data_IF_424671871376
#
_entry.id   IF_424671871376
#
_cell.length_a   1.000
_cell.length_b   1.000
_cell.length_c   1.000
_cell.angle_alpha   90.00
_cell.angle_beta   90.00
_cell.angle_gamma   90.00
#
_symmetry.space_group_name_H-M   'P 1'
#
loop_
_entity.id
_entity.type
_entity.pdbx_description
1 polymer ?
#
# COMPACT_ATOMS: atom_id res chain seq x y z
N UNK A 1 -20.07 25.14 -14.50
CA UNK A 1 -20.28 26.36 -14.46
C UNK A 1 -20.96 26.37 -13.60
N UNK A 2 -21.09 27.24 -12.42
CA UNK A 2 -22.13 28.02 -11.64
C UNK A 2 -22.86 28.65 -11.85
N UNK A 3 -24.05 28.46 -11.90
CA UNK A 3 -25.18 29.55 -12.60
C UNK A 3 -25.46 30.81 -11.35
N UNK A 4 -24.73 31.34 -11.12
CA UNK A 4 -24.20 32.73 -10.29
C UNK A 4 -25.52 33.55 -10.20
N UNK A 5 -26.59 33.80 -9.74
CA UNK A 5 -27.23 34.86 -9.61
C UNK A 5 -26.34 35.74 -9.10
N UNK A 6 -26.29 36.77 -9.58
CA UNK A 6 -25.43 37.86 -9.70
C UNK A 6 -25.82 38.87 -7.97
N UNK A 7 -26.16 37.79 -7.06
CA UNK A 7 -26.64 39.12 -5.56
C UNK A 7 -25.28 39.23 -4.65
N UNK A 8 -24.80 40.50 -4.98
CA UNK A 8 -23.72 40.71 -4.24
C UNK A 8 -23.62 41.16 -2.86
N UNK A 9 -24.76 40.08 -2.23
CA UNK A 9 -24.72 39.95 -0.48
C UNK A 9 -24.81 39.15 -0.13
N UNK A 10 -24.72 38.47 -0.58
CA UNK A 10 -24.59 36.91 0.22
C UNK A 10 -23.26 36.47 -0.72
N UNK A 11 -22.23 35.79 0.74
CA UNK A 11 -20.86 34.96 0.52
C UNK A 11 -21.44 33.55 0.99
N UNK A 12 -20.92 33.00 -0.42
CA UNK A 12 -20.97 31.52 -0.35
C UNK A 12 -18.97 30.76 -0.39
N UNK A 13 -18.88 30.35 0.84
CA UNK A 13 -17.87 29.44 1.16
C UNK A 13 -18.12 28.00 0.96
N UNK A 14 -16.86 27.51 -0.39
CA UNK A 14 -17.06 25.94 -0.19
C UNK A 14 -16.27 24.90 0.04
N UNK A 15 -16.14 24.09 1.13
CA UNK A 15 -14.93 23.04 1.55
C UNK A 15 -15.28 21.71 1.08
N UNK A 16 -14.35 20.62 0.57
CA UNK A 16 -14.73 20.07 0.34
C UNK A 16 -13.92 18.36 0.68
N UNK A 17 -13.98 17.82 1.29
CA UNK A 17 -13.51 16.43 1.52
C UNK A 17 -14.02 14.93 0.79
N UNK A 18 -12.92 14.42 0.94
CA UNK A 18 -13.29 12.79 0.40
C UNK A 18 -13.08 12.07 1.22
N UNK A 19 -13.46 10.49 1.31
CA UNK A 19 -13.05 9.67 2.56
C UNK A 19 -13.30 8.46 1.77
N UNK A 20 -12.76 7.48 1.85
CA UNK A 20 -13.16 6.08 1.80
C UNK A 20 -12.90 4.93 2.70
N UNK A 21 -13.81 4.38 2.72
CA UNK A 21 -14.12 3.39 3.74
C UNK A 21 -14.11 1.63 3.09
N UNK A 22 -13.74 0.90 3.75
CA UNK A 22 -13.83 -0.77 2.95
C UNK A 22 -14.39 -0.95 3.66
N UNK A 23 -15.21 -1.73 3.02
CA UNK A 23 -16.49 -2.40 3.36
C UNK A 23 -15.86 -4.30 3.65
N UNK A 24 -15.87 -4.49 2.27
CA UNK A 24 -15.71 -6.05 2.37
C UNK A 24 -14.25 -6.02 1.20
N UNK A 25 -13.49 -7.45 1.14
CA UNK A 25 -12.52 -7.82 -0.08
C UNK A 25 -12.20 -9.27 -0.22
N UNK A 26 -11.98 -9.66 -0.67
CA UNK A 26 -12.07 -10.86 -1.12
C UNK A 26 -10.63 -11.69 -2.01
N UNK A 27 -9.80 -12.38 -1.64
CA UNK A 27 -8.84 -13.06 -2.54
C UNK A 27 -9.42 -14.22 -3.53
N UNK A 28 -9.16 -13.87 -4.95
CA UNK A 28 -9.38 -15.21 -5.60
C UNK A 28 -8.24 -15.43 -6.70
N UNK A 29 -7.40 -16.03 -6.53
CA UNK A 29 -5.93 -16.92 -7.66
C UNK A 29 -5.41 -15.72 -7.55
N UNK A 30 -4.99 -15.50 -6.55
CA UNK A 30 -3.91 -13.77 -6.51
C UNK A 30 -4.15 -12.66 -6.75
N UNK A 31 -5.50 -12.33 -6.93
CA UNK A 31 -6.31 -10.86 -6.96
C UNK A 31 -6.71 -10.86 -5.75
N UNK A 32 -6.47 -9.75 -5.38
CA UNK A 32 -7.37 -9.12 -3.97
C UNK A 32 -8.10 -8.31 -4.55
N UNK A 33 -9.49 -8.36 -4.65
CA UNK A 33 -10.72 -7.72 -4.87
C UNK A 33 -11.53 -6.85 -3.55
N UNK A 34 -11.33 -5.35 -3.62
CA UNK A 34 -11.87 -4.30 -2.52
C UNK A 34 -13.48 -3.81 -2.54
N UNK A 35 -14.34 -3.63 -2.19
CA UNK A 35 -15.18 -2.38 -2.64
C UNK A 35 -15.11 -2.04 -0.89
N UNK A 36 -15.33 -0.79 -1.40
CA UNK A 36 -15.12 0.41 -0.42
C UNK A 36 -16.29 1.48 -0.68
N UNK A 37 -16.66 2.26 -0.06
CA UNK A 37 -17.86 3.39 -0.03
C UNK A 37 -16.90 4.65 -0.06
N UNK A 38 -16.81 5.52 -1.36
CA UNK A 38 -16.14 6.27 -1.10
C UNK A 38 -17.23 7.32 -0.97
N UNK A 39 -17.13 8.46 0.07
CA UNK A 39 -18.07 9.62 0.55
C UNK A 39 -17.23 10.66 0.08
N UNK A 40 -17.95 11.82 -0.42
CA UNK A 40 -17.62 13.25 -0.79
C UNK A 40 -18.46 13.85 0.00
N UNK A 41 -17.74 14.67 0.60
CA UNK A 41 -18.51 15.86 1.95
C UNK A 41 -18.50 16.75 1.06
N UNK A 42 -19.42 17.83 0.83
CA UNK A 42 -19.16 19.45 0.44
C UNK A 42 -20.01 20.09 1.27
N UNK A 43 -19.40 21.14 2.19
CA UNK A 43 -20.07 21.46 2.76
C UNK A 43 -19.98 23.34 2.14
N UNK A 44 -21.04 23.89 2.71
CA UNK A 44 -21.46 24.91 2.01
C UNK A 44 -21.99 26.18 3.19
N UNK A 45 -20.85 27.44 3.28
CA UNK A 45 -20.94 27.95 4.59
C UNK A 45 -21.32 29.11 3.90
N UNK A 46 -22.74 30.02 4.08
CA UNK A 46 -23.47 30.69 3.13
C UNK A 46 -23.95 32.26 4.50
N UNK A 47 -23.28 33.17 4.29
CA UNK A 47 -23.47 34.25 4.77
C UNK A 47 -24.42 35.17 4.42
N UNK A 48 -25.31 35.30 5.52
CA UNK A 48 -26.68 35.93 4.81
C UNK A 48 -26.34 37.64 4.50
N UNK A 49 -27.18 38.86 3.79
CA UNK A 49 -27.09 40.09 4.55
C UNK A 49 -27.29 40.46 5.40
N UNK A 50 -27.04 41.70 5.88
CA UNK A 50 -27.01 42.06 7.29
C UNK A 50 -28.35 42.30 8.03
N UNK A 51 -29.45 42.67 6.79
CA UNK A 51 -30.71 43.18 7.34
C UNK A 51 -31.67 42.55 6.82
N UNK A 52 -31.14 41.67 5.92
CA UNK A 52 -32.33 40.85 5.75
C UNK A 52 -32.50 39.45 5.13
N UNK A 53 -33.39 38.51 4.66
CA UNK A 53 -33.48 37.28 4.92
C UNK A 53 -33.45 36.82 2.98
N UNK A 54 -32.83 35.77 2.88
CA UNK A 54 -32.27 35.19 1.60
C UNK A 54 -32.85 33.99 1.46
N UNK A 55 -33.45 33.20 0.43
CA UNK A 55 -33.76 32.17 0.32
C UNK A 55 -32.97 31.51 -0.61
N UNK A 56 -32.47 30.68 -1.14
CA UNK A 56 -31.10 30.08 -2.05
C UNK A 56 -31.32 28.77 -2.68
N UNK A 57 -31.51 28.52 -3.69
CA UNK A 57 -30.94 27.18 -4.35
C UNK A 57 -29.52 27.05 -4.59
N UNK A 58 -29.43 25.87 -3.72
CA UNK A 58 -27.80 25.20 -4.09
C UNK A 58 -27.36 24.13 -5.04
N UNK A 59 -27.34 24.55 -6.34
CA UNK A 59 -27.43 23.64 -7.17
C UNK A 59 -25.92 22.66 -7.74
N UNK A 60 -26.14 21.55 -6.80
CA UNK A 60 -25.07 20.58 -7.01
C UNK A 60 -24.97 19.51 -8.51
N UNK A 61 -23.99 19.43 -8.92
CA UNK A 61 -23.86 18.77 -9.75
C UNK A 61 -23.57 17.21 -9.93
N UNK A 62 -24.73 16.21 -10.20
CA UNK A 62 -24.41 14.78 -10.11
C UNK A 62 -23.09 14.44 -10.60
N UNK A 63 -22.49 13.61 -10.04
CA UNK A 63 -21.34 12.85 -10.59
C UNK A 63 -21.99 11.65 -10.28
N UNK A 64 -21.13 11.02 -11.65
CA UNK A 64 -21.17 9.36 -12.03
C UNK A 64 -21.26 8.56 -11.44
N UNK A 65 -22.46 7.77 -11.27
CA UNK A 65 -22.17 6.71 -9.37
C UNK A 65 -22.39 7.08 -7.84
N UNK A 66 -22.66 8.62 -7.75
CA UNK A 66 -22.78 9.24 -6.58
C UNK A 66 -24.19 9.23 -6.34
N UNK A 67 -24.64 8.26 -5.46
CA UNK A 67 -26.52 8.77 -4.84
C UNK A 67 -25.78 10.17 -3.75
N UNK A 68 -26.65 10.68 -3.23
CA UNK A 68 -26.83 11.64 -2.39
C UNK A 68 -27.44 10.91 -1.18
N UNK A 69 -26.77 11.07 -0.37
CA UNK A 69 -26.97 10.90 1.55
C UNK A 69 -27.45 11.66 2.30
N UNK A 70 -26.74 12.72 2.07
CA UNK A 70 -27.41 14.25 3.29
C UNK A 70 -27.50 15.42 2.32
N UNK A 71 -28.55 16.04 2.04
CA UNK A 71 -29.31 16.12 3.30
C UNK A 71 -30.36 15.02 2.38
N UNK A 72 -31.32 14.21 3.57
CA UNK A 72 -32.31 13.33 3.23
C UNK A 72 -33.57 14.22 3.03
N UNK A 73 -33.92 14.58 3.35
CA UNK A 73 -35.51 15.58 2.76
C UNK A 73 -35.34 16.74 1.89
N UNK A 74 -36.06 17.42 1.44
CA UNK A 74 -36.15 18.80 0.84
C UNK A 74 -35.36 18.95 0.12
N UNK A 75 -34.74 17.92 -0.88
CA UNK A 75 -33.97 18.02 -2.41
C UNK A 75 -34.92 17.60 -3.31
N UNK A 76 -34.68 18.56 -4.20
CA UNK A 76 -34.97 18.68 -5.72
C UNK A 76 -34.40 17.82 -6.74
N UNK A 77 -34.36 17.24 -7.45
CA UNK A 77 -33.58 16.30 -8.44
C UNK A 77 -33.97 16.35 -9.69
N UNK A 78 -32.83 17.05 -10.58
CA UNK A 78 -33.09 16.83 -12.09
C UNK A 78 -31.93 15.56 -12.48
N UNK A 79 -31.71 15.66 -14.07
CA UNK A 79 -31.20 14.69 -14.54
C UNK A 79 -29.16 15.47 -14.04
N UNK A 80 -28.91 16.44 -13.75
CA UNK A 80 -27.53 16.83 -13.85
C UNK A 80 -27.42 17.18 -12.26
N UNK A 81 -28.33 17.33 -11.98
CA UNK A 81 -28.24 18.18 -10.59
C UNK A 81 -29.19 17.70 -9.34
N UNK A 82 -28.36 18.18 -8.18
CA UNK A 82 -29.16 17.95 -6.73
C UNK A 82 -29.26 19.86 -7.00
N UNK A 83 -31.05 19.88 -6.25
CA UNK A 83 -31.38 21.46 -5.61
C UNK A 83 -31.75 21.43 -4.31
N UNK A 84 -30.56 21.83 -3.60
CA UNK A 84 -30.88 22.31 -2.39
C UNK A 84 -31.42 23.59 -1.64
N UNK A 85 -32.35 23.94 -1.54
CA UNK A 85 -33.08 25.15 -0.54
C UNK A 85 -32.34 25.10 0.61
N UNK A 86 -31.95 26.82 0.49
CA UNK A 86 -30.97 26.94 1.59
C UNK A 86 -31.78 28.36 2.27
N UNK A 87 -32.32 28.41 3.26
CA UNK A 87 -33.00 29.66 4.04
C UNK A 87 -31.51 30.50 4.61
N UNK A 88 -30.86 32.01 4.81
CA UNK A 88 -30.52 32.09 5.12
C UNK A 88 -30.57 33.32 6.08
N UNK A 89 -31.31 34.00 7.47
CA UNK A 89 -31.66 35.23 8.26
C UNK A 89 -31.09 36.34 8.01
N UNK A 90 -30.70 37.28 8.36
CA UNK A 90 -30.52 38.85 8.18
C UNK A 90 -29.11 38.74 9.57
N UNK A 91 -27.93 38.77 8.80
CA UNK A 91 -26.82 38.64 9.31
C UNK A 91 -26.29 37.33 9.88
N UNK A 92 -26.73 36.62 9.75
CA UNK A 92 -26.68 34.80 9.93
C UNK A 92 -26.12 33.98 8.94
N UNK A 93 -25.15 32.98 9.23
CA UNK A 93 -24.41 31.88 8.33
C UNK A 93 -25.03 31.00 8.76
N UNK A 94 -25.32 30.39 7.38
CA UNK A 94 -26.09 28.77 7.51
C UNK A 94 -25.07 27.76 7.05
N UNK A 95 -24.55 26.53 7.21
CA UNK A 95 -23.75 26.17 6.90
C UNK A 95 -24.98 24.77 6.20
N UNK A 96 -24.56 24.36 4.78
CA UNK A 96 -25.19 23.10 4.27
C UNK A 96 -24.04 22.24 3.97
N UNK A 97 -24.46 20.86 4.43
CA UNK A 97 -23.39 20.02 4.13
C UNK A 97 -24.51 19.12 2.93
N UNK A 98 -23.32 18.59 1.81
CA UNK A 98 -24.11 17.32 0.88
C UNK A 98 -22.98 16.56 0.68
N UNK A 99 -23.69 15.41 1.21
CA UNK A 99 -22.98 14.40 1.35
C UNK A 99 -23.46 13.45 0.11
N UNK A 100 -22.24 12.78 -0.91
CA UNK A 100 -22.85 12.37 -1.54
C UNK A 100 -21.51 10.58 -1.67
N UNK A 101 -22.25 9.41 -2.00
CA UNK A 101 -21.68 8.00 -1.85
C UNK A 101 -21.17 7.22 -2.71
N UNK A 102 -20.91 6.66 -3.47
CA UNK A 102 -20.48 5.72 -4.11
C UNK A 102 -19.80 4.51 -3.76
N UNK A 103 -20.45 3.21 -4.43
CA UNK A 103 -19.33 1.95 -4.24
C UNK A 103 -18.76 2.33 -5.16
N UNK A 104 -17.16 1.66 -4.33
CA UNK A 104 -16.38 1.55 -5.00
C UNK A 104 -15.50 0.22 -5.64
N UNK A 105 -15.08 -0.25 -6.22
CA UNK A 105 -14.70 -1.74 -6.46
C UNK A 105 -13.31 -1.47 -7.30
N UNK A 106 -12.08 -1.97 -6.58
CA UNK A 106 -10.86 -2.30 -7.06
C UNK A 106 -10.30 -3.62 -6.96
N UNK A 107 -9.60 -4.21 -7.52
CA UNK A 107 -9.04 -5.21 -7.92
C UNK A 107 -7.56 -4.74 -7.84
N UNK A 108 -6.37 -5.89 -6.98
CA UNK A 108 -4.65 -5.49 -6.96
C UNK A 108 -4.49 -7.50 -6.79
N UNK A 109 -3.02 -7.11 -8.11
CA UNK A 109 -2.62 -8.46 -7.73
C UNK A 109 -1.83 -8.41 -6.31
N UNK A 110 -2.20 -9.56 -5.49
CA UNK A 110 -1.32 -10.05 -4.64
C UNK A 110 0.24 -9.61 -4.24
N UNK A 111 0.79 -9.79 -5.55
CA UNK A 111 2.39 -10.05 -5.71
C UNK A 111 2.86 -8.28 -5.73
N UNK A 112 1.72 -7.80 -6.36
CA UNK A 112 1.75 -6.18 -6.39
C UNK A 112 1.64 -5.31 -5.38
N UNK A 113 1.43 -6.13 -3.99
CA UNK A 113 0.98 -5.63 -2.89
C UNK A 113 2.73 -5.33 -1.58
N UNK A 114 2.94 -3.99 -1.37
CA UNK A 114 4.11 -4.38 -0.35
C UNK A 114 3.36 -4.91 0.95
N UNK A 115 4.59 -5.06 1.87
CA UNK A 115 4.15 -5.96 2.92
C UNK A 115 3.36 -5.14 4.18
N UNK A 116 3.45 -3.83 4.04
CA UNK A 116 2.62 -3.04 4.78
C UNK A 116 1.60 -2.92 4.58
N UNK A 117 0.97 -2.90 3.37
CA UNK A 117 -0.47 -3.51 2.83
C UNK A 117 -1.29 -4.75 3.23
N UNK A 118 -0.14 -5.85 2.78
CA UNK A 118 -0.48 -7.61 3.30
C UNK A 118 -0.81 -7.40 5.10
N UNK A 119 0.27 -6.65 5.96
CA UNK A 119 -0.14 -6.95 7.19
C UNK A 119 -1.34 -6.11 7.89
N UNK A 120 -1.44 -5.03 7.03
CA UNK A 120 -2.75 -4.32 7.55
C UNK A 120 -4.13 -4.91 7.34
N UNK A 121 -4.06 -5.75 5.95
CA UNK A 121 -5.61 -6.51 5.88
C UNK A 121 -5.67 -7.68 6.53
N UNK A 122 -4.04 -8.20 7.08
CA UNK A 122 -3.92 -9.61 7.93
C UNK A 122 -5.10 -8.41 9.15
N UNK A 123 -5.13 -8.10 9.87
CA UNK A 123 -6.11 -7.18 10.72
C UNK A 123 -6.79 -6.62 10.53
N UNK A 124 -7.49 -5.99 9.36
CA UNK A 124 -8.90 -5.48 8.91
C UNK A 124 -10.13 -6.47 9.10
N UNK A 125 -10.65 -5.59 10.32
CA UNK A 125 -11.60 -6.36 11.09
C UNK A 125 -13.15 -6.00 9.33
N UNK A 126 -12.86 -5.25 8.62
CA UNK A 126 -13.56 -5.37 7.32
C UNK A 126 -13.66 -6.16 6.31
N UNK A 127 -12.31 -6.99 6.66
CA UNK A 127 -12.35 -8.63 5.62
C UNK A 127 -12.71 -9.99 7.00
N UNK A 128 -13.22 -10.59 6.30
CA UNK A 128 -13.85 -11.67 6.53
C UNK A 128 -12.67 -12.93 7.36
N UNK A 129 -13.27 -13.56 8.45
CA UNK A 129 -11.74 -13.83 9.05
C UNK A 129 -10.97 -15.07 7.67
N UNK A 130 -11.28 -15.51 6.76
CA UNK A 130 -10.79 -16.19 5.78
C UNK A 130 -10.03 -15.48 5.50
N UNK A 131 -10.09 -14.41 4.58
CA UNK A 131 -9.25 -13.25 4.07
C UNK A 131 -8.31 -12.71 4.90
N UNK A 132 -8.34 -12.69 5.77
CA UNK A 132 -7.59 -12.13 7.00
C UNK A 132 -6.51 -12.99 7.19
N UNK A 133 -6.68 -14.61 7.61
CA UNK A 133 -5.96 -15.58 7.69
C UNK A 133 -4.88 -16.35 6.57
N UNK A 134 -5.41 -15.60 5.10
CA UNK A 134 -4.93 -15.69 3.80
C UNK A 134 -3.93 -14.63 3.90
N UNK A 135 -4.33 -13.55 4.03
CA UNK A 135 -2.94 -11.93 4.09
C UNK A 135 -2.41 -12.61 5.41
N UNK A 136 -2.69 -13.18 6.45
CA UNK A 136 -1.62 -13.72 7.20
C UNK A 136 -0.27 -14.80 6.77
N UNK A 137 -1.27 -15.50 6.21
CA UNK A 137 -0.05 -16.32 5.80
C UNK A 137 0.59 -16.17 4.72
N UNK A 138 0.25 -15.43 3.68
CA UNK A 138 0.95 -14.49 2.54
C UNK A 138 1.92 -13.44 2.88
N UNK A 139 2.04 -12.94 4.10
CA UNK A 139 2.96 -12.32 5.33
C UNK A 139 3.94 -13.49 5.99
N UNK A 140 3.18 -14.53 6.14
CA UNK A 140 4.60 -15.49 6.76
C UNK A 140 5.49 -16.03 6.10
N UNK A 141 4.71 -16.10 4.52
CA UNK A 141 5.48 -16.49 3.27
C UNK A 141 6.69 -15.75 2.96
N UNK A 142 6.22 -14.43 2.68
CA UNK A 142 6.91 -13.13 1.97
C UNK A 142 8.02 -13.20 3.00
N UNK A 143 7.75 -13.10 4.61
CA UNK A 143 8.91 -12.82 5.18
C UNK A 143 9.65 -14.10 5.21
N UNK A 144 9.40 -15.43 5.17
CA UNK A 144 10.66 -16.46 5.25
C UNK A 144 11.22 -16.95 3.91
N UNK A 145 10.63 -16.12 2.91
CA UNK A 145 11.31 -15.86 1.68
C UNK A 145 12.41 -15.00 1.44
N UNK A 146 12.47 -13.69 2.17
CA UNK A 146 13.13 -12.78 2.89
C UNK A 146 14.22 -13.17 3.66
N UNK A 147 13.68 -13.83 4.54
CA UNK A 147 14.76 -14.30 5.20
C UNK A 147 16.01 -15.31 4.81
N UNK A 148 15.58 -16.12 3.73
CA UNK A 148 16.42 -16.75 2.91
C UNK A 148 17.52 -15.89 1.88
N UNK A 149 16.74 -15.43 1.60
CA UNK A 149 17.37 -14.27 0.14
C UNK A 149 18.66 -13.21 1.13
N UNK A 150 17.75 -12.59 1.88
CA UNK A 150 19.16 -11.91 3.16
C UNK A 150 20.23 -12.76 3.51
N UNK A 151 19.65 -13.94 3.96
CA UNK A 151 20.96 -14.87 4.42
C UNK A 151 21.93 -15.07 3.26
N UNK A 152 21.31 -15.61 1.63
CA UNK A 152 22.60 -15.74 0.79
C UNK A 152 22.96 -14.86 0.10
N UNK A 153 22.06 -13.55 0.79
CA UNK A 153 22.90 -12.27 0.21
C UNK A 153 23.94 -12.15 1.05
N UNK A 154 23.93 -12.12 2.75
CA UNK A 154 25.31 -12.50 3.47
C UNK A 154 26.37 -13.32 3.35
N UNK A 155 26.09 -14.51 2.73
CA UNK A 155 27.17 -15.31 2.88
C UNK A 155 27.25 -14.97 1.34
N UNK A 156 26.97 -14.91 0.27
CA UNK A 156 27.84 -14.21 -0.76
C UNK A 156 28.69 -13.23 -0.56
N UNK A 157 28.29 -12.32 0.29
CA UNK A 157 29.04 -11.11 0.72
C UNK A 157 30.69 -11.91 1.12
N UNK A 158 30.56 -12.51 2.10
CA UNK A 158 31.53 -13.41 2.95
C UNK A 158 32.22 -14.11 2.30
N UNK A 159 31.75 -14.88 0.93
CA UNK A 159 32.06 -15.50 -0.24
C UNK A 159 33.48 -14.49 -0.57
N UNK A 160 32.93 -13.67 -1.05
CA UNK A 160 33.63 -12.40 -1.87
C UNK A 160 34.62 -12.15 -0.88
N UNK A 161 34.68 -11.27 0.04
CA UNK A 161 35.85 -11.26 1.04
C UNK A 161 36.98 -12.28 1.06
N UNK A 162 36.54 -13.19 1.12
CA UNK A 162 37.37 -14.73 1.37
C UNK A 162 38.09 -14.77 -0.10
N UNK A 163 37.38 -15.10 -0.83
CA UNK A 163 38.12 -14.69 -2.41
C UNK A 163 38.85 -13.81 -2.67
N UNK A 164 38.68 -12.76 -1.80
CA UNK A 164 39.97 -11.41 -2.21
C UNK A 164 41.36 -11.82 -1.05
N UNK A 165 40.85 -12.32 -0.27
CA UNK A 165 41.63 -12.43 1.34
C UNK A 165 42.62 -13.75 0.36
N UNK A 166 42.21 -14.59 -0.06
CA UNK A 166 42.70 -15.66 -0.62
C UNK A 166 43.57 -15.30 -2.08
N UNK A 167 43.25 -14.37 -2.82
CA UNK A 167 44.50 -13.61 -3.64
C UNK A 167 45.22 -12.50 -3.54
N UNK A 168 44.93 -12.33 -2.03
CA UNK A 168 46.60 -11.84 -1.67
C UNK A 168 47.36 -12.54 -0.76
N UNK A 169 46.95 -13.72 -0.04
CA UNK A 169 47.38 -14.48 -0.06
C UNK A 169 48.48 -15.69 -0.29
N UNK A 170 47.67 -15.79 -2.31
CA UNK A 170 48.54 -16.28 -3.32
C UNK A 170 50.08 -15.54 -3.24
N UNK A 171 49.00 -13.85 -3.71
CA UNK A 171 50.50 -12.82 -3.87
C UNK A 171 51.34 -12.75 -2.82
N UNK A 172 51.22 -13.06 -1.17
CA UNK A 172 52.04 -13.02 -0.46
C UNK A 172 53.26 -14.45 -0.58
N UNK A 173 52.31 -15.66 -1.09
CA UNK A 173 53.22 -16.57 -0.66
C UNK A 173 53.97 -16.67 -2.18
N UNK A 174 53.71 -16.61 -3.32
CA UNK A 174 54.63 -15.94 -3.94
C UNK A 174 55.89 -15.39 -3.60
N UNK A 175 55.80 -14.65 -2.66
CA UNK A 175 56.93 -13.02 -2.16
C UNK A 175 58.12 -14.16 -1.26
N UNK A 176 57.13 -15.06 -0.50
CA UNK A 176 58.22 -15.62 0.43
C UNK A 176 58.99 -16.73 0.33
N UNK A 177 59.91 -17.42 1.16
CA UNK A 177 61.28 -18.13 0.75
C UNK A 177 60.27 -19.41 0.88
N UNK A 178 60.60 -20.60 0.37
CA UNK A 178 59.96 -22.09 0.29
C UNK A 178 60.08 -22.72 1.33
N UNK A 179 60.96 -22.45 1.58
CA UNK A 179 61.78 -23.01 2.86
C UNK A 179 61.41 -22.44 4.38
N UNK A 180 61.08 -21.35 4.50
CA UNK A 180 60.19 -20.61 5.43
C UNK A 180 59.17 -21.16 5.78
N UNK A 181 58.90 -21.34 7.81
CA UNK A 181 57.67 -21.41 8.28
C UNK A 181 56.55 -20.66 8.01
N UNK A 182 56.72 -19.38 7.23
CA UNK A 182 55.81 -18.37 7.12
C UNK A 182 55.17 -18.67 5.74
N UNK A 183 55.87 -19.86 4.80
CA UNK A 183 55.28 -20.16 3.73
C UNK A 183 54.59 -21.46 3.80
N UNK A 184 54.89 -22.30 4.84
CA UNK A 184 53.85 -23.45 5.57
C UNK A 184 52.93 -23.13 6.13
N UNK A 185 52.95 -22.10 6.40
CA UNK A 185 51.31 -21.48 7.67
C UNK A 185 50.85 -21.26 6.25
N UNK A 186 51.40 -20.03 5.24
CA UNK A 186 50.16 -19.59 4.45
C UNK A 186 49.73 -20.30 3.33
N UNK A 187 50.23 -21.75 3.23
CA UNK A 187 50.07 -23.04 2.27
C UNK A 187 48.51 -23.50 3.35
N UNK A 188 49.25 -23.95 4.65
CA UNK A 188 47.73 -24.44 5.33
C UNK A 188 46.50 -23.44 5.02
N UNK A 189 47.09 -22.20 5.49
CA UNK A 189 45.59 -21.40 5.37
C UNK A 189 45.28 -21.30 4.20
N UNK A 190 45.57 -21.49 3.29
CA UNK A 190 44.87 -21.39 2.01
C UNK A 190 43.94 -22.79 1.82
N UNK A 191 44.85 -23.93 2.13
CA UNK A 191 43.94 -24.92 2.50
C UNK A 191 42.84 -24.95 2.97
N UNK A 192 42.72 -24.02 4.24
CA UNK A 192 41.56 -24.24 5.28
C UNK A 192 40.42 -23.13 4.58
N UNK A 193 40.80 -21.84 3.14
CA UNK A 193 40.31 -20.99 2.65
C UNK A 193 39.67 -21.67 1.81
N UNK A 194 40.03 -22.98 1.21
CA UNK A 194 39.49 -23.65 0.01
C UNK A 194 38.25 -23.97 0.39
N UNK A 195 38.54 -25.19 1.25
CA UNK A 195 37.22 -25.74 2.76
C UNK A 195 36.14 -24.82 2.68
N UNK A 196 36.45 -23.80 3.59
CA UNK A 196 35.41 -22.64 3.37
C UNK A 196 34.68 -22.07 2.65
N UNK A 197 35.19 -21.68 1.22
CA UNK A 197 34.79 -21.55 0.17
C UNK A 197 33.67 -22.76 -0.34
N UNK A 198 34.07 -23.74 -0.70
CA UNK A 198 33.49 -24.80 -0.56
C UNK A 198 31.86 -24.82 0.24
N UNK A 199 32.29 -24.60 1.37
CA UNK A 199 31.18 -24.55 2.40
C UNK A 199 30.45 -22.95 2.51
N UNK A 200 31.07 -22.32 1.97
CA UNK A 200 29.89 -21.11 1.25
C UNK A 200 29.35 -20.95 0.30
N UNK A 201 29.90 -21.42 -0.65
CA UNK A 201 29.07 -21.90 -2.01
C UNK A 201 27.96 -23.02 -1.96
N UNK A 202 27.84 -24.00 -0.70
CA UNK A 202 26.94 -24.80 -0.92
C UNK A 202 26.10 -23.85 -0.20
N UNK A 203 26.29 -23.34 1.15
CA UNK A 203 25.20 -22.67 1.86
C UNK A 203 24.45 -21.78 0.97
N UNK A 204 25.25 -21.17 -0.10
CA UNK A 204 24.22 -20.06 -0.75
C UNK A 204 23.52 -20.45 -1.34
N UNK A 205 23.69 -21.74 -2.40
CA UNK A 205 22.74 -22.55 -3.05
C UNK A 205 21.72 -23.32 -2.29
N UNK A 206 22.06 -23.56 -1.20
CA UNK A 206 21.03 -24.26 -0.33
C UNK A 206 19.63 -23.03 0.34
N UNK A 207 20.54 -21.78 0.03
CA UNK A 207 19.59 -20.62 0.76
C UNK A 207 18.74 -20.00 -0.34
N UNK A 208 19.38 -20.15 -1.22
CA UNK A 208 18.40 -19.80 -2.88
C UNK A 208 17.38 -20.88 -2.71
N UNK A 209 18.03 -22.27 -2.93
CA UNK A 209 16.71 -23.37 -3.33
C UNK A 209 15.99 -23.20 -1.70
N UNK A 210 15.88 -22.86 -0.94
CA UNK A 210 15.41 -22.57 0.05
C UNK A 210 13.88 -21.44 -0.10
N UNK A 211 14.87 -20.13 -0.27
CA UNK A 211 13.87 -18.85 -1.23
C UNK A 211 13.07 -19.16 -2.49
N UNK A 212 13.61 -20.47 -3.34
CA UNK A 212 12.53 -20.47 -4.78
C UNK A 212 11.64 -21.30 -4.19
N UNK A 213 12.10 -22.57 -2.94
CA UNK A 213 10.64 -22.68 -2.51
C UNK A 213 9.98 -22.14 -2.24
N UNK A 214 9.95 -21.40 -1.37
CA UNK A 214 9.03 -20.73 -0.62
C UNK A 214 8.44 -19.97 -1.60
N UNK A 215 9.15 -19.46 -2.59
CA UNK A 215 8.48 -18.48 -3.81
C UNK A 215 7.54 -19.64 -4.45
N UNK A 216 7.64 -20.73 -4.72
CA UNK A 216 6.45 -21.73 -4.99
C UNK A 216 5.64 -22.17 -4.55
N UNK A 217 6.04 -21.70 -3.39
CA UNK A 217 4.52 -22.40 -1.84
C UNK A 217 3.87 -21.03 -2.42
N UNK A 218 3.93 -19.86 -2.18
CA UNK A 218 2.92 -18.70 -2.28
C UNK A 218 2.76 -18.92 -3.28
N UNK A 219 2.88 -18.95 -4.52
CA UNK A 219 2.22 -19.04 -6.06
C UNK A 219 1.29 -20.05 -6.01
N UNK A 220 1.37 -21.51 -5.72
CA UNK A 220 0.49 -22.67 -5.49
C UNK A 220 -0.23 -21.94 -4.46
N UNK A 221 -0.36 -21.43 -3.16
CA UNK A 221 -1.14 -20.93 -2.20
C UNK A 221 -2.42 -19.42 -2.79
N UNK A 222 -1.61 -18.86 -3.84
CA UNK A 222 -1.85 -17.60 -4.00
C UNK A 222 -3.18 -18.21 -5.30
N UNK A 223 -2.23 -18.76 -5.76
CA UNK A 223 -3.69 -19.81 -7.38
C UNK A 223 -4.75 -20.65 -6.75
N UNK A 224 -4.51 -21.39 -5.14
CA UNK A 224 -5.67 -22.41 -4.37
C UNK A 224 -6.69 -21.35 -3.49
N UNK A 225 -6.54 -19.98 -3.90
CA UNK A 225 -7.55 -18.89 -2.98
C UNK A 225 -8.50 -18.63 -3.81
#
# INVERSE_FOLDING_TARGET
>A
MVSYALDQKVRIDRAETSDSTLKSGSIERGVFRTTSIEQREITYKIAGPARETRKLILEIPKLAGYTLVEPKEGVEESDLYWRIPAKVAAGKTVEVKVIAQRPSVESVAVDDMGDGQIAYYAVNNALDAKTRAAFAKIAELKRTMEEHETLSESLAAKLEALTEEQSRLRANLDAVPRDSDLYRRYLKKLDDQETAIEGLQTKIADADEAAEAVRKKLEDYLASL
#
